data_IF_258478454411
#
_entry.id   IF_258478454411
#
_cell.length_a   1.000
_cell.length_b   1.000
_cell.length_c   1.000
_cell.angle_alpha   90.00
_cell.angle_beta   90.00
_cell.angle_gamma   90.00
#
_symmetry.space_group_name_H-M   'P 1'
#
loop_
_entity.id
_entity.type
_entity.pdbx_description
1 polymer ?
#
# COMPACT_ATOMS: atom_id res chain seq x y z
N UNK A 1 24.11 0.78 7.62
CA UNK A 1 23.22 -0.56 7.80
C UNK A 1 23.37 -0.87 9.07
N UNK A 2 21.76 -0.65 9.93
CA UNK A 2 21.89 -1.23 11.04
C UNK A 2 21.20 -2.32 10.97
N UNK A 3 22.42 -3.46 11.24
CA UNK A 3 21.40 -4.69 11.76
C UNK A 3 20.27 -4.69 12.74
N UNK A 4 19.55 -5.34 12.30
CA UNK A 4 17.99 -5.57 13.16
C UNK A 4 18.42 -6.62 14.26
N UNK A 5 18.66 -6.65 15.70
CA UNK A 5 19.04 -7.74 16.54
C UNK A 5 18.22 -8.95 15.87
N UNK A 6 18.43 -10.21 15.96
CA UNK A 6 17.47 -11.56 15.81
C UNK A 6 16.68 -11.82 17.18
N UNK A 7 15.21 -11.09 16.82
CA UNK A 7 14.69 -11.22 18.66
C UNK A 7 14.81 -13.10 18.67
N UNK A 8 14.80 -13.71 19.69
CA UNK A 8 14.57 -15.30 20.25
C UNK A 8 12.98 -15.14 20.58
N UNK A 9 12.61 -16.56 20.39
CA UNK A 9 11.24 -16.99 20.77
C UNK A 9 10.99 -17.08 22.73
N UNK A 10 10.50 -16.13 23.29
CA UNK A 10 9.89 -15.70 24.80
C UNK A 10 9.38 -17.38 25.59
N UNK A 11 8.96 -18.21 24.79
CA UNK A 11 8.27 -19.11 24.90
C UNK A 11 9.19 -20.73 25.73
N UNK A 12 10.01 -20.56 24.37
CA UNK A 12 10.89 -21.71 24.64
C UNK A 12 12.71 -21.61 24.39
N UNK A 13 12.62 -19.61 23.95
CA UNK A 13 14.23 -19.50 23.73
C UNK A 13 15.11 -19.97 23.03
N UNK A 14 14.79 -20.84 22.00
CA UNK A 14 15.66 -21.50 21.43
C UNK A 14 15.19 -21.22 19.52
N UNK A 15 13.89 -21.22 19.42
CA UNK A 15 13.06 -21.00 17.83
C UNK A 15 13.76 -19.09 17.97
N UNK A 16 13.61 -18.81 16.36
CA UNK A 16 13.19 -17.14 15.80
C UNK A 16 11.88 -16.54 16.51
N UNK A 17 11.68 -14.94 17.11
CA UNK A 17 10.92 -14.81 17.66
C UNK A 17 10.43 -14.20 16.54
N UNK A 18 9.50 -14.11 15.45
CA UNK A 18 8.82 -14.52 14.37
C UNK A 18 7.88 -14.05 14.15
N UNK A 19 6.67 -14.04 15.34
CA UNK A 19 5.63 -13.94 15.37
C UNK A 19 5.40 -13.31 17.15
N UNK A 20 4.67 -12.01 16.91
CA UNK A 20 4.07 -11.27 17.82
C UNK A 20 2.65 -11.68 18.40
N UNK A 21 2.35 -12.15 20.14
CA UNK A 21 0.97 -11.76 20.09
C UNK A 21 0.57 -10.83 20.88
N UNK A 22 -0.49 -9.92 20.15
CA UNK A 22 -0.76 -8.72 20.63
C UNK A 22 -1.77 -8.40 21.84
N UNK A 23 -2.03 -10.16 22.54
CA UNK A 23 -2.93 -10.46 23.59
C UNK A 23 -2.34 -10.17 24.98
N UNK A 24 -0.74 -10.92 24.52
CA UNK A 24 0.45 -11.38 25.76
C UNK A 24 1.64 -11.10 25.15
N UNK A 25 2.00 -9.82 24.97
CA UNK A 25 2.91 -9.35 24.65
C UNK A 25 4.08 -9.80 24.55
N UNK A 26 3.59 -10.95 23.72
CA UNK A 26 5.13 -12.16 23.95
C UNK A 26 5.35 -12.29 22.34
N UNK A 27 6.86 -12.41 22.31
CA UNK A 27 7.60 -13.25 21.09
C UNK A 27 7.50 -14.60 20.90
N UNK A 28 6.87 -15.21 20.04
CA UNK A 28 7.08 -16.55 19.80
C UNK A 28 7.52 -17.21 18.28
N UNK A 29 8.17 -18.26 18.34
CA UNK A 29 8.62 -19.11 16.77
C UNK A 29 7.37 -19.60 16.63
N UNK A 30 7.40 -20.48 15.27
CA UNK A 30 6.59 -20.34 14.73
C UNK A 30 5.42 -21.78 15.19
N UNK A 31 6.40 -22.55 16.00
CA UNK A 31 5.58 -24.17 17.02
C UNK A 31 5.02 -23.18 18.18
N UNK A 32 5.77 -22.30 18.86
CA UNK A 32 5.05 -21.59 19.63
C UNK A 32 4.37 -20.84 19.54
N UNK A 33 3.79 -20.43 18.61
CA UNK A 33 2.77 -19.85 17.99
C UNK A 33 1.36 -20.87 17.73
N UNK A 34 1.47 -21.57 17.31
CA UNK A 34 0.87 -23.15 17.05
C UNK A 34 0.21 -23.44 18.47
N UNK A 35 1.40 -23.87 19.15
CA UNK A 35 0.96 -24.12 20.39
C UNK A 35 -0.38 -23.18 21.37
N UNK A 36 0.35 -21.99 21.52
CA UNK A 36 -0.88 -21.70 21.88
C UNK A 36 -1.56 -20.76 21.30
N UNK A 37 -2.06 -20.79 19.98
CA UNK A 37 -3.41 -20.45 19.41
C UNK A 37 -4.38 -21.92 19.85
N UNK A 38 -3.89 -23.25 20.32
CA UNK A 38 -4.39 -24.49 19.98
C UNK A 38 -5.24 -24.48 21.62
N UNK A 39 -4.93 -23.18 22.30
CA UNK A 39 -5.38 -23.93 23.89
C UNK A 39 -6.16 -22.85 23.92
N UNK A 40 -7.50 -22.94 24.72
CA UNK A 40 -8.86 -22.98 24.68
C UNK A 40 -8.73 -21.37 25.06
N UNK A 41 -8.28 -20.89 25.73
CA UNK A 41 -7.75 -19.03 26.12
C UNK A 41 -7.01 -18.18 25.09
N UNK A 42 -6.32 -18.72 24.41
CA UNK A 42 -5.69 -17.72 23.19
C UNK A 42 -6.08 -18.59 22.25
N UNK A 43 -6.87 -19.12 21.61
CA UNK A 43 -7.52 -19.59 20.66
C UNK A 43 -7.69 -18.59 19.16
N UNK A 44 -8.36 -17.29 19.87
CA UNK A 44 -8.56 -15.80 19.01
C UNK A 44 -7.39 -14.83 19.16
N UNK A 45 -5.84 -15.34 20.17
CA UNK A 45 -5.16 -14.21 20.10
C UNK A 45 -4.55 -13.77 18.45
N UNK A 46 -4.29 -12.51 18.57
CA UNK A 46 -4.32 -11.88 16.93
C UNK A 46 -2.14 -11.72 17.26
N UNK A 47 -1.95 -12.67 16.11
CA UNK A 47 -0.90 -12.33 15.59
C UNK A 47 0.15 -11.56 14.50
N UNK A 48 1.05 -10.59 14.81
CA UNK A 48 1.87 -9.98 14.07
C UNK A 48 3.07 -10.97 13.42
N UNK A 49 3.45 -10.95 12.24
CA UNK A 49 4.42 -11.47 11.30
C UNK A 49 4.84 -10.39 10.41
N UNK A 50 6.75 -10.57 10.99
CA UNK A 50 7.05 -9.31 9.89
C UNK A 50 8.55 -8.90 10.78
N UNK A 51 9.04 -8.54 9.86
CA UNK A 51 10.96 -7.97 10.41
C UNK A 51 10.87 -6.74 11.19
N UNK A 52 9.59 -6.03 11.46
CA UNK A 52 9.07 -5.39 12.34
C UNK A 52 7.92 -6.00 13.41
N UNK A 53 8.36 -6.44 13.86
CA UNK A 53 7.86 -7.04 15.04
C UNK A 53 8.65 -5.68 16.01
N UNK A 54 8.21 -4.40 16.29
CA UNK A 54 8.26 -3.77 16.94
C UNK A 54 7.26 -4.26 18.22
N UNK A 55 7.69 -4.70 19.44
CA UNK A 55 7.05 -4.72 20.70
C UNK A 55 7.20 -2.85 20.50
N UNK A 56 5.85 -2.37 20.82
CA UNK A 56 5.31 -0.68 21.00
C UNK A 56 6.55 -0.16 21.33
N UNK A 57 7.15 0.12 20.57
CA UNK A 57 8.80 0.87 20.82
C UNK A 57 8.61 2.27 21.72
N UNK A 58 8.49 1.88 22.99
CA UNK A 58 8.06 2.71 23.72
C UNK A 58 8.48 3.93 23.31
N UNK A 59 7.86 5.62 22.68
CA UNK A 59 8.64 6.40 22.02
C UNK A 59 8.72 7.37 23.52
N UNK A 60 9.93 8.05 23.56
CA UNK A 60 10.77 8.59 24.97
C UNK A 60 10.59 10.03 24.29
N UNK A 61 10.25 10.98 24.96
CA UNK A 61 10.74 11.95 25.13
C UNK A 61 12.36 11.89 25.36
N UNK A 62 12.87 12.93 24.24
CA UNK A 62 14.45 13.00 24.09
C UNK A 62 15.54 13.86 25.06
N UNK A 63 14.65 14.58 25.41
CA UNK A 63 14.81 15.74 26.77
C UNK A 63 14.42 15.11 27.95
N UNK A 64 13.82 14.49 28.28
CA UNK A 64 13.32 14.04 29.99
C UNK A 64 13.56 12.09 30.06
N UNK A 65 13.89 11.64 28.81
CA UNK A 65 13.57 10.09 28.98
C UNK A 65 12.14 9.75 29.77
N UNK A 66 11.32 10.56 29.36
CA UNK A 66 10.08 10.51 29.69
C UNK A 66 9.32 9.54 28.51
N UNK A 67 8.18 8.72 29.28
CA UNK A 67 7.24 8.41 27.50
C UNK A 67 6.13 9.33 27.52
N UNK A 68 6.23 9.13 26.22
CA UNK A 68 5.07 10.01 25.75
C UNK A 68 3.67 9.32 26.24
N UNK A 69 2.94 10.30 26.60
CA UNK A 69 1.89 10.21 27.46
C UNK A 69 0.36 11.04 26.27
N UNK A 70 0.65 12.10 25.72
CA UNK A 70 -0.12 12.75 25.40
C UNK A 70 0.44 13.26 23.94
N UNK A 71 -0.48 14.04 23.40
CA UNK A 71 -0.70 14.46 22.29
C UNK A 71 -1.00 15.82 22.40
N UNK A 72 -0.37 16.81 21.93
CA UNK A 72 -0.95 18.29 21.59
C UNK A 72 -1.00 18.52 19.99
N UNK A 73 -2.37 18.91 20.55
CA UNK A 73 -3.36 19.39 19.13
C UNK A 73 -2.73 20.17 18.44
N UNK A 74 -2.24 21.28 19.37
CA UNK A 74 -1.55 22.93 18.73
C UNK A 74 -0.34 22.59 17.73
N UNK A 75 0.34 22.00 18.54
CA UNK A 75 1.59 21.59 18.02
C UNK A 75 1.74 19.52 16.97
N UNK A 76 0.38 19.40 17.12
CA UNK A 76 1.08 18.05 16.20
C UNK A 76 1.86 17.01 16.59
N UNK A 77 2.32 17.14 17.77
CA UNK A 77 3.24 16.08 18.41
C UNK A 77 3.14 15.28 19.99
N UNK A 78 3.96 14.77 19.48
CA UNK A 78 3.25 13.59 20.94
C UNK A 78 4.33 14.25 22.32
N UNK A 79 3.96 13.93 23.47
CA UNK A 79 4.35 15.19 24.57
C UNK A 79 4.22 13.90 25.93
N UNK A 80 5.23 14.18 26.25
CA UNK A 80 5.75 13.43 28.09
C UNK A 80 4.81 14.26 29.33
N UNK A 81 5.10 13.64 30.44
CA UNK A 81 4.52 14.64 31.35
C UNK A 81 5.19 15.81 31.75
N UNK A 82 6.20 16.08 31.40
CA UNK A 82 7.22 17.12 32.16
C UNK A 82 6.88 18.07 30.84
N UNK A 83 6.82 17.81 29.98
CA UNK A 83 6.72 18.79 28.57
C UNK A 83 5.19 19.35 28.59
N UNK A 84 4.19 18.88 29.05
CA UNK A 84 3.11 19.37 28.95
C UNK A 84 2.38 20.26 29.94
N UNK A 85 3.71 20.35 31.06
CA UNK A 85 3.25 21.16 31.97
C UNK A 85 4.44 22.74 31.45
N UNK A 86 5.92 22.50 31.27
CA UNK A 86 6.92 23.35 31.23
C UNK A 86 6.65 24.02 29.66
N UNK A 87 6.26 23.49 28.38
CA UNK A 87 6.07 24.00 27.03
C UNK A 87 4.59 24.15 26.68
N UNK A 88 3.71 23.25 26.84
CA UNK A 88 2.61 22.76 25.96
C UNK A 88 1.59 23.23 26.94
N UNK A 89 1.82 23.67 28.51
CA UNK A 89 0.70 23.76 29.60
C UNK A 89 -0.74 24.78 29.09
N UNK A 90 -0.73 25.36 28.20
CA UNK A 90 -1.84 26.01 28.16
C UNK A 90 -2.40 25.78 26.07
N UNK A 91 -2.15 24.72 26.26
CA UNK A 91 -2.27 23.73 24.55
C UNK A 91 -3.03 22.84 24.65
N UNK A 92 -4.39 22.53 23.73
CA UNK A 92 -4.87 21.65 23.99
C UNK A 92 -4.42 19.86 23.73
N UNK A 93 -4.61 18.93 24.73
CA UNK A 93 -3.89 18.14 24.81
C UNK A 93 -5.05 17.02 24.83
N UNK A 94 -4.45 16.01 24.08
CA UNK A 94 -5.62 14.74 24.38
C UNK A 94 -4.69 13.02 24.58
N UNK A 95 -5.15 11.85 25.24
CA UNK A 95 -4.40 11.01 25.51
C UNK A 95 -3.85 10.62 23.94
N UNK A 96 -2.59 10.05 24.37
CA UNK A 96 -1.98 9.80 23.10
C UNK A 96 -2.74 8.70 21.91
N UNK A 97 -3.49 7.27 22.90
CA UNK A 97 -3.67 6.40 22.45
C UNK A 97 -5.04 7.00 21.35
N UNK A 98 -6.02 7.56 22.35
CA UNK A 98 -6.79 8.23 21.19
C UNK A 98 -6.72 8.57 20.06
N UNK A 99 -5.56 9.87 20.30
CA UNK A 99 -5.05 10.34 19.15
C UNK A 99 -4.54 9.80 17.93
N UNK A 100 -3.73 8.86 18.57
CA UNK A 100 -3.54 7.75 17.65
C UNK A 100 -4.41 7.04 16.93
N UNK A 101 -5.29 6.62 17.52
CA UNK A 101 -6.63 5.89 16.45
C UNK A 101 -7.48 6.18 16.02
N UNK A 102 -7.78 7.97 16.46
CA UNK A 102 -8.10 9.21 15.81
C UNK A 102 -7.56 9.16 14.54
N UNK A 103 -6.28 9.74 14.54
CA UNK A 103 -5.63 9.72 13.33
C UNK A 103 -5.35 8.54 11.71
N UNK A 104 -5.12 7.71 12.69
CA UNK A 104 -5.20 6.68 11.88
C UNK A 104 -6.41 6.34 11.26
N UNK A 105 -7.56 6.26 11.80
CA UNK A 105 -8.77 5.80 10.84
C UNK A 105 -9.51 7.47 10.22
N UNK A 106 -8.93 8.32 10.87
CA UNK A 106 -8.78 9.36 9.38
C UNK A 106 -8.24 9.07 8.19
N UNK A 107 -6.69 8.55 8.57
CA UNK A 107 -5.50 8.61 7.20
C UNK A 107 -6.21 7.82 6.90
N UNK A 108 -6.75 6.75 7.19
CA UNK A 108 -7.63 5.24 6.47
C UNK A 108 -8.57 5.33 5.48
N UNK A 109 -9.55 6.04 6.44
CA UNK A 109 -10.95 6.39 5.59
C UNK A 109 -10.59 7.44 4.46
N UNK A 110 -9.44 8.41 4.66
CA UNK A 110 -8.91 9.57 3.48
C UNK A 110 -8.24 8.61 2.35
N UNK A 111 -7.35 7.52 2.76
CA UNK A 111 -6.62 6.95 1.70
C UNK A 111 -7.39 6.01 0.61
N UNK A 112 -8.62 5.51 1.33
CA UNK A 112 -9.75 4.62 1.26
C UNK A 112 -10.24 5.08 -0.01
N UNK A 113 -10.98 6.39 0.45
CA UNK A 113 -11.33 7.32 -0.52
C UNK A 113 -10.78 7.50 -2.23
N UNK A 114 -9.41 8.14 -1.62
CA UNK A 114 -8.62 8.22 -2.86
C UNK A 114 -8.56 7.15 -3.61
N UNK A 115 -8.23 6.21 -2.81
CA UNK A 115 -7.64 4.72 -4.06
C UNK A 115 -9.25 4.58 -4.60
N UNK A 116 -10.23 4.17 -4.19
CA UNK A 116 -11.87 4.38 -4.54
C UNK A 116 -12.25 5.45 -6.26
N UNK A 117 -11.89 6.72 -6.03
CA UNK A 117 -11.82 7.41 -7.14
C UNK A 117 -10.55 7.13 -7.89
N UNK A 118 -9.36 7.09 -7.64
CA UNK A 118 -8.36 6.34 -8.62
C UNK A 118 -8.73 5.49 -9.53
N UNK A 119 -9.30 4.37 -8.29
CA UNK A 119 -10.03 3.14 -8.95
C UNK A 119 -10.96 3.40 -10.29
N UNK A 120 -12.10 3.87 -9.97
CA UNK A 120 -12.94 4.04 -11.28
C UNK A 120 -12.48 5.49 -11.77
N UNK A 121 -11.71 6.04 -11.79
CA UNK A 121 -11.02 6.77 -12.91
C UNK A 121 -9.90 6.21 -13.74
N UNK A 122 -9.07 5.23 -13.15
CA UNK A 122 -8.04 4.07 -14.00
C UNK A 122 -9.47 3.40 -15.59
N UNK A 123 -10.30 2.92 -14.56
CA UNK A 123 -11.35 2.20 -15.19
C UNK A 123 -12.39 3.05 -16.74
N UNK A 124 -12.24 3.84 -16.59
CA UNK A 124 -12.65 5.16 -17.58
C UNK A 124 -11.76 5.13 -18.59
N UNK A 125 -10.69 5.51 -18.02
CA UNK A 125 -9.09 5.31 -19.00
C UNK A 125 -9.04 4.68 -20.05
N UNK A 126 -9.06 3.24 -19.72
CA UNK A 126 -8.80 1.81 -19.66
C UNK A 126 -9.78 1.57 -21.28
N UNK A 127 -11.19 1.94 -20.32
CA UNK A 127 -12.26 1.85 -21.50
C UNK A 127 -12.16 2.88 -22.90
N UNK A 128 -11.88 4.16 -22.47
CA UNK A 128 -11.81 5.46 -23.36
C UNK A 128 -10.52 5.08 -24.46
N UNK A 129 -9.92 4.08 -23.71
CA UNK A 129 -8.42 3.98 -24.78
C UNK A 129 -8.50 2.48 -25.61
N UNK A 130 -9.25 1.94 -25.26
CA UNK A 130 -9.80 0.36 -25.55
C UNK A 130 -10.45 1.08 -26.81
N UNK A 131 -11.84 2.07 -26.78
CA UNK A 131 -12.92 2.55 -27.81
C UNK A 131 -11.43 3.39 -28.95
N UNK A 132 -10.90 4.22 -28.45
CA UNK A 132 -10.07 4.70 -29.55
C UNK A 132 -8.95 3.59 -30.02
N UNK A 133 -8.20 2.70 -29.65
CA UNK A 133 -7.99 1.68 -30.18
C UNK A 133 -8.41 0.82 -31.37
N UNK A 134 -9.34 0.53 -31.13
CA UNK A 134 -10.96 -0.02 -32.21
C UNK A 134 -11.11 0.65 -32.92
N UNK A 135 -11.18 2.18 -32.78
CA UNK A 135 -11.58 3.11 -33.62
C UNK A 135 -9.93 3.68 -34.76
N UNK A 136 -9.13 3.28 -33.90
CA UNK A 136 -7.80 3.59 -34.62
C UNK A 136 -7.55 2.60 -36.04
N UNK A 137 -8.04 1.47 -35.48
CA UNK A 137 -7.77 -0.40 -36.24
C UNK A 137 -8.72 -0.28 -37.40
N UNK A 138 -10.25 0.24 -37.01
CA UNK A 138 -10.81 0.49 -37.68
C UNK A 138 -10.46 1.21 -39.27
N UNK A 139 -10.22 2.43 -38.81
CA UNK A 139 -9.42 3.55 -39.95
C UNK A 139 -8.39 2.63 -40.45
N UNK A 140 -7.68 2.28 -40.02
CA UNK A 140 -6.35 1.76 -40.68
C UNK A 140 -6.80 0.58 -41.54
N UNK A 141 -7.73 -0.61 -41.13
CA UNK A 141 -8.42 -1.41 -42.09
C UNK A 141 -9.00 -0.39 -43.41
N UNK A 142 -9.79 0.53 -43.46
CA UNK A 142 -10.86 1.02 -44.43
C UNK A 142 -9.16 1.39 -45.21
N UNK A 143 -8.34 2.66 -44.74
CA UNK A 143 -6.97 2.74 -45.41
C UNK A 143 -6.36 1.73 -46.53
N UNK A 144 -6.17 0.85 -45.56
CA UNK A 144 -5.50 -0.19 -46.06
C UNK A 144 -6.40 -1.35 -47.21
N UNK A 145 -7.50 -1.21 -47.44
CA UNK A 145 -8.43 -1.89 -48.18
C UNK A 145 -8.65 -0.90 -49.46
N UNK A 146 -8.39 0.23 -49.21
CA UNK A 146 -8.85 1.07 -50.35
C UNK A 146 -7.37 1.69 -50.85
N UNK A 147 -6.27 1.14 -50.32
CA UNK A 147 -4.87 1.35 -51.07
C UNK A 147 -4.72 -0.22 -52.29
N UNK A 148 -5.10 -1.19 -51.19
CA UNK A 148 -4.84 -2.43 -51.80
C UNK A 148 -6.23 -2.26 -53.07
N UNK A 149 -7.26 -2.20 -53.03
CA UNK A 149 -8.19 -1.68 -54.20
C UNK A 149 -7.50 -0.38 -55.45
N UNK A 150 -7.00 0.43 -54.98
CA UNK A 150 -6.01 1.62 -56.02
C UNK A 150 -4.96 0.96 -56.82
N UNK A 151 -4.10 0.47 -55.87
CA UNK A 151 -2.76 -0.61 -56.34
C UNK A 151 -3.29 -1.84 -57.73
N UNK A 152 -4.30 -2.31 -57.14
CA UNK A 152 -4.82 -3.34 -58.42
C UNK A 152 -5.45 -2.74 -59.66
N UNK A 153 -6.41 -1.71 -59.49
CA UNK A 153 -6.13 -0.92 -60.74
C UNK A 153 -5.37 -0.32 -61.36
N UNK A 154 -4.45 0.56 -61.16
CA UNK A 154 -3.58 0.71 -61.57
C UNK A 154 -2.17 -0.62 -62.33
N UNK A 155 -2.00 -1.89 -61.69
CA UNK A 155 -1.14 -2.78 -61.97
C UNK A 155 -1.66 -3.27 -63.11
N UNK A 156 -3.45 -3.38 -62.96
CA UNK A 156 -4.51 -3.62 -64.25
C UNK A 156 -4.24 -2.80 -65.73
N UNK A 157 -4.24 -2.08 -65.53
CA UNK A 157 -4.03 -0.63 -66.55
C UNK A 157 -2.76 -0.76 -66.64
N UNK A 158 -1.79 -1.05 -66.11
CA UNK A 158 -0.04 -1.21 -66.38
C UNK A 158 0.14 -2.72 -67.09
N UNK A 159 -0.23 -3.45 -67.01
CA UNK A 159 -0.35 -4.29 -67.86
C UNK A 159 -0.77 -4.56 -68.82
N UNK A 160 -2.31 -3.80 -68.77
CA UNK A 160 -2.61 -3.61 -70.44
C UNK A 160 -1.94 -3.03 -71.75
N UNK A 161 -1.37 -1.82 -71.06
CA UNK A 161 -0.68 -0.91 -71.39
C UNK A 161 0.73 -1.96 -72.20
N UNK A 162 1.25 -2.39 -71.14
CA UNK A 162 2.56 -3.58 -71.56
C UNK A 162 1.94 -4.09 -72.59
N UNK A 163 0.90 -5.37 -72.65
CA UNK A 163 0.59 -5.80 -73.68
C UNK A 163 0.52 -5.54 -75.08
N UNK A 164 -0.04 -4.31 -74.80
CA UNK A 164 -0.39 -3.34 -76.55
C UNK A 164 0.91 -2.99 -77.02
N UNK A 165 2.31 -2.50 -76.03
CA UNK A 165 3.08 -2.50 -76.64
C UNK A 165 3.99 -3.50 -76.93
N UNK A 166 3.34 -4.96 -77.34
CA UNK A 166 4.39 -5.93 -77.33
C UNK A 166 3.57 -6.15 -78.75
N UNK A 167 3.20 -6.02 -79.22
CA UNK A 167 1.96 -6.21 -80.56
C UNK A 167 2.17 -5.07 -81.68
#
# INVERSE_FOLDING_TARGET
MAQAAASTCEICTAGPGEHYCQQCDQLFCGSCKLSHLRTKISKNHTFLSGPSINKEEKLFCTEHEEMFLFYCDDCDTPVCRICSVEKHSRHLMTDLTKSAEKIRFEVVKNIEAKVTTSKVNLSKIEKETKTYRDEIKAVIKTITEEGNYWKNLIDKKYMKMVLIKLF
#
